data_IF_367743246318
#
_entry.id   IF_367743246318
#
_cell.length_a   1.000
_cell.length_b   1.000
_cell.length_c   1.000
_cell.angle_alpha   90.00
_cell.angle_beta   90.00
_cell.angle_gamma   90.00
#
_symmetry.space_group_name_H-M   'P 1'
#
loop_
_entity.id
_entity.type
_entity.pdbx_description
1 polymer ?
#
# COMPACT_ATOMS: atom_id res chain seq x y z
N UNK A 1 -1.63 -6.98 -14.34
CA UNK A 1 -0.26 -6.65 -13.76
C UNK A 1 -0.48 -5.71 -13.13
N UNK A 2 0.31 -6.45 -11.90
CA UNK A 2 0.35 -5.07 -10.81
C UNK A 2 1.46 -4.52 -11.43
N UNK A 3 1.65 -3.12 -11.09
CA UNK A 3 2.88 -2.38 -11.30
C UNK A 3 3.36 -1.53 -10.14
N UNK A 4 4.51 -1.84 -9.56
CA UNK A 4 4.71 -1.50 -8.51
C UNK A 4 5.68 0.01 -8.78
N UNK A 5 5.72 1.45 -8.31
CA UNK A 5 6.50 2.24 -8.30
C UNK A 5 6.97 2.40 -7.61
N UNK A 6 8.32 2.89 -7.06
CA UNK A 6 9.15 3.61 -5.97
C UNK A 6 8.99 4.79 -6.26
N UNK A 7 8.17 5.26 -4.84
CA UNK A 7 8.77 6.91 -4.81
C UNK A 7 9.96 7.48 -4.03
N UNK A 8 10.97 7.62 -5.64
CA UNK A 8 12.18 8.40 -5.04
C UNK A 8 11.58 9.69 -5.42
N UNK A 9 12.06 10.95 -4.55
CA UNK A 9 11.99 12.56 -4.96
C UNK A 9 13.12 12.45 -5.84
N UNK A 10 13.08 12.67 -7.13
CA UNK A 10 13.83 12.88 -8.38
C UNK A 10 13.15 12.96 -9.56
N UNK A 11 12.48 14.79 -9.88
CA UNK A 11 11.93 15.38 -11.14
C UNK A 11 10.74 14.14 -11.78
N UNK A 12 9.83 15.37 -11.61
CA UNK A 12 8.55 14.94 -12.25
C UNK A 12 8.32 13.88 -13.22
N UNK A 13 8.66 13.02 -13.16
CA UNK A 13 7.62 11.82 -13.85
C UNK A 13 6.69 11.97 -14.63
N UNK A 14 6.03 12.41 -15.53
CA UNK A 14 4.67 12.93 -16.30
C UNK A 14 4.25 11.30 -16.90
N UNK A 15 3.68 10.52 -16.01
CA UNK A 15 2.92 9.16 -15.84
C UNK A 15 2.05 9.27 -16.61
N UNK A 16 1.71 9.87 -17.57
CA UNK A 16 0.16 9.63 -18.35
C UNK A 16 -0.36 9.03 -17.76
N UNK A 17 -2.04 9.43 -17.10
CA UNK A 17 -2.98 8.71 -16.45
C UNK A 17 -3.34 7.88 -17.27
N UNK A 18 -2.59 6.33 -17.23
CA UNK A 18 -3.22 5.13 -17.28
C UNK A 18 -4.29 5.03 -15.96
N UNK A 19 -5.57 4.23 -15.85
CA UNK A 19 -6.46 3.74 -14.95
C UNK A 19 -5.53 2.30 -14.67
N UNK A 20 -4.38 1.99 -13.68
CA UNK A 20 -4.01 1.24 -13.16
C UNK A 20 -4.17 1.10 -11.87
N UNK A 21 -3.78 -0.10 -11.05
CA UNK A 21 -3.86 -0.56 -9.90
C UNK A 21 -2.42 0.27 -9.40
N UNK A 22 -2.24 1.47 -8.61
CA UNK A 22 -0.79 1.93 -7.44
C UNK A 22 -1.17 1.03 -6.59
N UNK A 23 0.55 0.32 -6.86
CA UNK A 23 1.06 0.02 -5.06
C UNK A 23 2.17 1.20 -5.26
N UNK A 24 2.35 1.41 -4.33
CA UNK A 24 2.91 2.79 -4.08
C UNK A 24 4.16 2.23 -2.97
N UNK A 25 5.24 2.37 -2.55
CA UNK A 25 6.21 2.17 -1.13
C UNK A 25 7.29 3.15 -1.07
N UNK A 26 7.04 3.47 -0.10
CA UNK A 26 8.02 4.60 0.62
C UNK A 26 9.17 3.86 1.83
N UNK A 27 10.51 3.39 1.72
CA UNK A 27 11.41 3.36 2.76
C UNK A 27 12.03 4.03 3.51
N UNK A 28 11.73 3.82 4.77
CA UNK A 28 12.12 4.87 5.76
C UNK A 28 12.60 4.69 6.76
N UNK A 29 13.10 5.25 7.89
CA UNK A 29 13.96 4.99 9.41
C UNK A 29 11.98 4.62 9.97
N UNK A 30 12.40 4.82 10.99
CA UNK A 30 11.22 4.34 12.28
C UNK A 30 10.90 5.79 12.77
N UNK A 31 11.85 6.50 12.24
CA UNK A 31 11.16 8.55 12.70
C UNK A 31 10.95 9.11 11.82
N UNK A 32 11.11 8.06 10.69
CA UNK A 32 10.52 8.92 8.69
C UNK A 32 9.51 8.32 8.48
N UNK A 33 8.30 7.56 9.44
CA UNK A 33 7.40 6.52 9.33
C UNK A 33 6.18 7.81 9.24
N UNK A 34 5.85 9.18 9.70
CA UNK A 34 5.01 9.83 9.49
C UNK A 34 4.95 10.61 8.64
N UNK A 35 6.48 11.30 8.30
CA UNK A 35 6.56 11.88 6.75
C UNK A 35 6.64 10.84 5.26
N UNK A 36 6.62 9.29 5.72
CA UNK A 36 6.57 8.66 4.94
C UNK A 36 4.76 8.14 4.18
N UNK A 37 3.77 8.65 5.55
CA UNK A 37 2.60 8.25 5.40
C UNK A 37 1.90 9.55 4.89
N UNK A 38 2.26 10.99 5.23
CA UNK A 38 2.16 12.25 4.79
C UNK A 38 2.30 12.16 2.94
N UNK A 39 3.67 12.13 2.67
CA UNK A 39 3.83 11.80 1.62
C UNK A 39 3.12 11.04 0.48
N UNK A 40 2.82 10.02 0.96
CA UNK A 40 1.78 9.32 -0.01
C UNK A 40 0.65 9.90 -0.13
N UNK A 41 0.18 10.39 0.94
CA UNK A 41 -1.29 11.40 0.64
C UNK A 41 -1.03 12.74 0.16
N UNK A 42 0.13 13.22 0.34
CA UNK A 42 0.33 14.40 -0.82
C UNK A 42 0.61 13.71 -2.13
N UNK A 43 1.02 12.70 -2.46
CA UNK A 43 1.10 12.05 -3.74
C UNK A 43 0.23 11.82 -4.75
N UNK A 44 -0.58 11.59 -3.82
CA UNK A 44 -2.28 10.96 -4.47
C UNK A 44 -3.42 12.16 -4.40
N UNK A 45 -2.46 13.28 -3.46
CA UNK A 45 -4.01 14.10 -3.71
C UNK A 45 -5.37 14.03 -2.45
N UNK A 46 -4.51 12.89 -1.79
CA UNK A 46 -6.16 12.36 -1.03
C UNK A 46 -5.80 13.14 0.64
N UNK A 47 -6.56 13.13 1.43
CA UNK A 47 -6.49 13.42 2.88
C UNK A 47 -6.40 12.16 3.73
N UNK A 48 -5.21 11.86 5.10
CA UNK A 48 -5.60 10.59 5.50
C UNK A 48 -6.48 10.56 6.44
N UNK A 49 -7.94 9.62 6.38
CA UNK A 49 -8.06 9.08 7.53
C UNK A 49 -7.91 7.89 8.23
N UNK A 50 -8.43 8.00 9.40
CA UNK A 50 -7.65 6.74 10.20
C UNK A 50 -7.72 5.91 9.13
N UNK A 51 -9.10 4.92 9.14
CA UNK A 51 -9.42 3.94 8.72
C UNK A 51 -8.61 3.71 7.16
N UNK A 52 -7.84 4.58 6.45
CA UNK A 52 -6.75 4.40 5.64
C UNK A 52 -5.39 4.31 5.67
N UNK A 53 -5.34 4.10 7.26
CA UNK A 53 -3.80 3.65 7.69
C UNK A 53 -4.12 2.29 8.54
N UNK A 54 -3.10 1.44 8.11
CA UNK A 54 -3.03 0.43 8.97
C UNK A 54 -1.69 0.01 9.59
N UNK A 55 -1.41 -0.16 10.39
CA UNK A 55 -0.37 -0.41 11.10
C UNK A 55 -0.02 -2.03 11.79
N UNK A 56 0.86 -2.36 11.12
CA UNK A 56 1.33 -3.65 10.91
C UNK A 56 2.17 -4.01 12.32
N UNK A 57 1.80 -5.19 12.96
CA UNK A 57 2.39 -5.58 13.82
C UNK A 57 2.60 -7.26 13.61
N UNK A 58 3.49 -8.36 14.44
CA UNK A 58 4.03 -9.31 14.29
C UNK A 58 2.68 -10.09 15.13
N UNK A 59 1.48 -9.56 15.72
CA UNK A 59 0.40 -10.44 15.96
C UNK A 59 -0.90 -9.86 15.40
N UNK A 60 -0.73 -9.34 13.93
CA UNK A 60 -1.82 -9.26 12.96
C UNK A 60 -2.14 -10.25 12.21
N UNK A 61 -3.16 -10.27 12.30
CA UNK A 61 -4.10 -11.56 11.95
C UNK A 61 -4.41 -11.87 10.48
N UNK A 62 -4.51 -12.91 9.80
CA UNK A 62 -5.09 -12.84 8.72
C UNK A 62 -6.28 -11.95 8.68
N UNK A 63 -7.54 -12.37 9.30
CA UNK A 63 -8.55 -12.11 9.61
C UNK A 63 -8.46 -9.76 9.33
N UNK A 64 -7.76 -9.49 9.99
CA UNK A 64 -7.31 -8.34 10.19
C UNK A 64 -6.86 -7.62 8.18
N UNK A 65 -5.42 -8.31 7.97
CA UNK A 65 -5.18 -8.37 6.53
C UNK A 65 -6.53 -8.46 5.55
N UNK A 66 -7.37 -9.37 5.66
CA UNK A 66 -8.30 -9.57 4.71
C UNK A 66 -9.22 -8.67 4.59
N UNK A 67 -9.62 -8.35 5.98
CA UNK A 67 -10.63 -6.93 6.04
C UNK A 67 -9.87 -5.64 5.63
N UNK A 68 -8.60 -5.31 5.46
CA UNK A 68 -8.15 -4.21 5.04
C UNK A 68 -7.82 -4.34 3.60
N UNK A 69 -7.52 -5.51 3.24
CA UNK A 69 -7.77 -5.84 1.49
C UNK A 69 -8.64 -5.33 1.15
N UNK A 70 -9.93 -5.91 2.08
CA UNK A 70 -11.24 -5.58 1.27
C UNK A 70 -11.64 -3.81 0.97
N UNK A 71 -11.28 -3.34 2.45
CA UNK A 71 -11.38 -1.93 1.82
C UNK A 71 -10.88 -1.24 1.45
N UNK A 72 -9.58 -1.69 1.13
CA UNK A 72 -8.40 -1.21 -0.27
C UNK A 72 -9.04 -1.06 -1.30
N UNK A 73 -9.64 -2.48 -1.58
CA UNK A 73 -9.68 -2.81 -3.08
C UNK A 73 -11.01 -2.19 -2.89
N UNK A 74 -12.14 -1.95 -2.43
CA UNK A 74 -13.41 -1.34 -2.54
C UNK A 74 -13.59 0.11 -2.70
N UNK A 75 -12.70 0.76 -1.92
CA UNK A 75 -13.10 2.28 -1.89
C UNK A 75 -12.34 2.92 -3.03
N UNK A 76 -13.29 3.25 -3.85
CA UNK A 76 -12.74 4.10 -5.03
C UNK A 76 -11.99 5.53 -4.84
N UNK A 77 -10.82 4.49 -5.53
CA UNK A 77 -9.92 5.66 -5.74
C UNK A 77 -9.36 6.42 -4.60
N UNK A 78 -9.39 5.91 -3.28
CA UNK A 78 -8.71 6.44 -2.10
C UNK A 78 -7.49 5.54 -1.87
N UNK A 79 -6.43 6.55 -1.15
CA UNK A 79 -5.23 5.56 -0.76
C UNK A 79 -5.65 4.65 0.18
N UNK A 80 -4.92 3.34 0.52
CA UNK A 80 -4.74 2.80 1.64
C UNK A 80 -3.27 2.29 1.76
N UNK A 81 -3.39 2.59 3.46
CA UNK A 81 -1.66 2.54 3.32
C UNK A 81 -1.58 1.32 4.66
N UNK A 82 -0.49 0.09 4.34
CA UNK A 82 0.37 -0.42 5.00
C UNK A 82 1.54 -0.24 5.80
N UNK A 83 1.38 -0.14 7.23
CA UNK A 83 2.39 0.50 7.76
C UNK A 83 3.48 -0.51 8.48
N UNK A 84 4.94 -0.39 7.94
CA UNK A 84 5.59 -1.52 8.56
C UNK A 84 4.67 -2.87 8.41
N UNK A 85 4.71 -3.22 7.01
CA UNK A 85 4.23 -4.65 6.64
C UNK A 85 5.23 -5.98 6.54
N UNK A 86 6.44 -4.99 6.91
CA UNK A 86 7.60 -6.32 7.12
C UNK A 86 7.57 -7.11 8.54
N UNK A 87 6.86 -6.39 9.04
CA UNK A 87 6.07 -7.39 10.50
C UNK A 87 5.33 -8.09 10.86
N UNK A 88 4.67 -8.41 9.66
CA UNK A 88 3.55 -9.28 9.82
C UNK A 88 4.38 -10.57 9.05
N UNK A 89 4.15 -11.67 9.62
CA UNK A 89 4.35 -13.29 9.82
C UNK A 89 4.40 -13.45 7.88
N UNK A 90 5.42 -14.37 7.46
CA UNK A 90 5.66 -14.49 6.18
C UNK A 90 4.13 -15.48 5.54
N UNK A 91 3.56 -16.05 6.40
CA UNK A 91 2.37 -16.69 6.26
C UNK A 91 1.19 -15.38 5.90
N UNK A 92 0.95 -14.30 6.54
CA UNK A 92 0.32 -13.44 5.95
C UNK A 92 0.46 -12.49 5.77
N UNK A 93 1.65 -12.57 4.76
CA UNK A 93 2.42 -11.85 3.86
C UNK A 93 1.66 -12.74 2.34
N UNK A 94 1.93 -13.77 2.31
CA UNK A 94 1.76 -14.82 1.17
C UNK A 94 0.18 -14.31 1.23
N UNK A 95 -0.75 -15.03 2.28
CA UNK A 95 -2.08 -14.85 2.67
C UNK A 95 -2.48 -13.80 1.67
N UNK A 96 -1.90 -12.16 2.19
CA UNK A 96 -2.51 -10.70 1.45
C UNK A 96 -1.72 -10.75 -0.08
N UNK A 97 -0.87 -11.39 -0.44
CA UNK A 97 -0.50 -11.26 -1.62
C UNK A 97 -1.48 -11.98 -2.80
N UNK A 98 -1.46 -13.30 -2.74
CA UNK A 98 -2.63 -14.20 -3.27
C UNK A 98 -4.05 -13.60 -3.36
N UNK A 99 -4.74 -13.24 -1.93
CA UNK A 99 -5.69 -12.55 -1.63
C UNK A 99 -6.16 -11.17 -2.90
N UNK A 100 -5.24 -9.85 -3.18
CA UNK A 100 -5.30 -9.04 -3.37
C UNK A 100 -5.21 -9.58 -5.07
N UNK A 101 -4.49 -10.28 -5.42
CA UNK A 101 -4.25 -11.26 -6.83
C UNK A 101 -5.79 -11.53 -6.88
N UNK A 102 -6.05 -12.38 -6.41
CA UNK A 102 -7.34 -13.24 -6.46
C UNK A 102 -8.36 -11.43 -7.01
N UNK A 103 -8.54 -10.75 -6.05
CA UNK A 103 -9.58 -9.47 -6.30
C UNK A 103 -9.15 -8.65 -7.63
N UNK A 104 -7.82 -8.75 -8.05
CA UNK A 104 -7.48 -8.00 -9.03
C UNK A 104 -7.97 -9.01 -10.20
N UNK A 105 -7.90 -9.90 -10.33
CA UNK A 105 -8.38 -10.96 -11.06
C UNK A 105 -9.46 -10.75 -11.38
N UNK A 106 -10.71 -11.02 -10.16
CA UNK A 106 -12.07 -11.15 -9.63
C UNK A 106 -12.64 -10.17 -10.62
N UNK A 107 -12.00 -8.37 -10.55
CA UNK A 107 -12.96 -7.49 -10.79
C UNK A 107 -11.29 -6.22 -11.88
N UNK A 108 -10.77 -6.75 -12.73
CA UNK A 108 -10.26 -6.01 -13.80
C UNK A 108 -10.56 -4.86 -13.87
N UNK A 109 -11.25 -4.24 -13.82
CA UNK A 109 -12.07 -2.77 -14.09
C UNK A 109 -12.07 -1.96 -12.66
N UNK A 110 -11.62 -2.75 -11.98
CA UNK A 110 -11.47 -1.76 -10.35
C UNK A 110 -10.51 -1.27 -9.80
N UNK A 111 -10.31 -0.02 -10.05
CA UNK A 111 -8.95 1.04 -9.42
C UNK A 111 -9.06 0.87 -7.64
N UNK A 112 -7.80 0.63 -7.35
CA UNK A 112 -7.13 0.49 -6.02
C UNK A 112 -5.96 1.25 -6.13
N UNK A 113 -5.43 1.75 -4.91
CA UNK A 113 -5.23 2.43 -4.61
C UNK A 113 -3.96 2.40 -3.31
N UNK A 114 -2.91 1.68 -3.39
CA UNK A 114 -2.12 0.98 -2.04
C UNK A 114 -0.93 1.50 -1.61
N UNK A 115 -0.67 2.07 -0.57
CA UNK A 115 0.57 2.20 -0.30
C UNK A 115 1.35 1.37 0.89
N UNK A 116 2.51 1.39 1.07
CA UNK A 116 3.02 0.68 1.45
C UNK A 116 4.40 1.93 2.33
N UNK A 117 4.15 1.71 3.73
CA UNK A 117 5.63 2.53 4.35
C UNK A 117 6.16 1.79 4.96
N UNK A 118 7.60 1.28 4.72
CA UNK A 118 8.48 0.05 5.14
C UNK A 118 9.52 0.13 5.79
N UNK A 119 10.08 -0.20 7.21
CA UNK A 119 11.51 0.48 7.44
C UNK A 119 12.42 -1.04 7.24
N UNK A 120 11.86 -1.92 6.22
CA UNK A 120 12.97 -2.89 6.34
C UNK A 120 13.55 -2.24 4.84
N UNK A 121 15.10 -2.01 5.20
CA UNK A 121 15.77 -1.86 4.00
C UNK A 121 16.04 -2.57 3.35
N UNK A 122 15.83 -2.53 2.11
CA UNK A 122 15.93 -3.48 1.02
C UNK A 122 17.81 -3.75 0.75
N UNK A 123 18.32 -4.46 1.33
CA UNK A 123 19.83 -5.00 1.00
C UNK A 123 19.86 -5.84 0.17
N UNK A 124 19.83 -5.54 -1.00
CA UNK A 124 20.03 -5.55 -2.23
C UNK A 124 21.39 -5.84 -2.47
#
# INVERSE_FOLDING_TARGET
>A
MLTVQRAKQTKAIDVKNLPLNKILVVETSCEGILRGILSLFQLTQGQPQVHHIFYCSDTTSWTEMRAFAYRCFYSQGALHQLIRPELLSALVQDQFTRFLHKLAKQQPKRLFRLGIVTTASTSH
#
